data_IF_820044799066
#
_entry.id   IF_820044799066
#
_cell.length_a   1.000
_cell.length_b   1.000
_cell.length_c   1.000
_cell.angle_alpha   90.00
_cell.angle_beta   90.00
_cell.angle_gamma   90.00
#
_symmetry.space_group_name_H-M   'P 1'
#
loop_
_entity.id
_entity.type
_entity.pdbx_description
1 polymer ?
#
# COMPACT_ATOMS: atom_id res chain seq x y z
N UNK A 1 -35.13 51.14 -55.85
CA UNK A 1 -36.27 51.79 -55.26
C UNK A 1 -37.38 50.40 -55.29
N UNK A 2 -37.45 50.65 -53.82
CA UNK A 2 -38.75 49.02 -53.79
C UNK A 2 -38.31 47.69 -53.80
N UNK A 3 -38.94 46.82 -52.86
CA UNK A 3 -39.12 46.89 -51.45
C UNK A 3 -39.01 45.23 -51.32
N UNK A 4 -38.02 44.72 -50.10
CA UNK A 4 -39.40 43.60 -49.83
C UNK A 4 -38.38 43.44 -48.48
N UNK A 5 -38.88 43.87 -46.61
CA UNK A 5 -39.72 42.77 -45.67
C UNK A 5 -38.63 42.00 -44.98
N UNK A 6 -38.24 42.24 -44.02
CA UNK A 6 -38.69 42.32 -42.72
C UNK A 6 -38.61 41.25 -42.41
N UNK A 7 -37.73 41.69 -40.71
CA UNK A 7 -38.27 40.57 -39.15
C UNK A 7 -37.99 40.12 -39.25
N UNK A 8 -37.27 39.47 -38.26
CA UNK A 8 -36.27 38.68 -36.98
C UNK A 8 -37.72 37.93 -36.43
N UNK A 9 -37.39 36.42 -36.46
CA UNK A 9 -38.11 36.03 -34.57
C UNK A 9 -36.95 35.11 -34.60
N UNK A 10 -36.41 35.56 -33.18
CA UNK A 10 -35.31 35.15 -32.53
C UNK A 10 -36.73 33.83 -31.60
N UNK A 11 -36.25 32.53 -31.53
CA UNK A 11 -36.85 31.77 -30.24
C UNK A 11 -35.79 30.65 -29.95
N UNK A 12 -34.82 30.61 -29.14
CA UNK A 12 -34.18 29.80 -28.50
C UNK A 12 -34.03 28.45 -28.34
N UNK A 13 -32.56 27.91 -28.78
CA UNK A 13 -32.19 26.63 -28.15
C UNK A 13 -32.80 25.90 -26.36
N UNK A 14 -32.62 24.47 -26.55
CA UNK A 14 -31.33 23.88 -26.99
C UNK A 14 -31.50 22.55 -26.94
N UNK A 15 -31.06 21.56 -27.65
CA UNK A 15 -30.71 19.91 -26.82
C UNK A 15 -29.71 19.43 -27.87
N UNK A 16 -28.39 19.31 -27.88
CA UNK A 16 -27.18 18.21 -27.37
C UNK A 16 -27.78 16.68 -27.88
N UNK A 17 -27.45 16.04 -29.13
CA UNK A 17 -26.78 14.98 -29.00
C UNK A 17 -24.82 15.19 -29.66
N UNK A 18 -24.34 15.00 -28.51
CA UNK A 18 -22.96 14.97 -28.63
C UNK A 18 -23.00 13.38 -28.79
N UNK A 19 -22.28 13.15 -29.14
CA UNK A 19 -21.74 11.58 -29.37
C UNK A 19 -20.77 11.58 -28.59
N UNK A 20 -20.57 11.45 -27.57
CA UNK A 20 -19.11 11.18 -26.55
C UNK A 20 -19.10 9.86 -26.90
N UNK A 21 -18.30 10.00 -27.69
CA UNK A 21 -17.03 8.52 -27.09
C UNK A 21 -16.38 9.43 -25.89
N UNK A 22 -16.85 9.14 -24.99
CA UNK A 22 -16.39 8.85 -23.69
C UNK A 22 -15.01 7.47 -23.98
N UNK A 23 -13.92 7.35 -24.32
CA UNK A 23 -13.10 7.43 -24.18
C UNK A 23 -12.90 7.26 -22.30
N UNK A 24 -13.45 6.35 -21.87
CA UNK A 24 -13.39 6.06 -20.47
C UNK A 24 -11.78 5.82 -20.56
N UNK A 25 -10.57 6.92 -20.22
CA UNK A 25 -9.41 6.76 -19.58
C UNK A 25 -9.62 6.02 -18.68
N UNK A 26 -9.65 5.06 -18.39
CA UNK A 26 -9.12 3.86 -17.62
C UNK A 26 -8.56 4.77 -16.15
N UNK A 27 -9.28 4.61 -15.39
CA UNK A 27 -8.94 5.18 -13.93
C UNK A 27 -7.39 5.05 -13.73
N UNK A 28 -6.61 5.76 -13.58
CA UNK A 28 -4.94 5.43 -13.42
C UNK A 28 -4.72 4.28 -12.27
N UNK A 29 -3.84 3.30 -12.57
CA UNK A 29 -4.61 2.19 -11.75
C UNK A 29 -3.58 2.60 -10.39
N UNK A 30 -4.09 2.47 -8.98
CA UNK A 30 -3.51 3.36 -7.93
C UNK A 30 -2.08 2.11 -7.84
N UNK A 31 -1.23 2.46 -7.36
CA UNK A 31 0.43 2.66 -7.21
C UNK A 31 -0.16 1.75 -5.81
N UNK A 32 -1.20 0.92 -5.15
CA UNK A 32 -1.84 0.14 -4.19
C UNK A 32 -2.71 -0.63 -4.44
N UNK A 33 -2.41 -1.84 -4.70
CA UNK A 33 -3.89 -2.80 -4.76
C UNK A 33 -3.83 -3.91 -3.13
N UNK A 34 -5.10 -3.47 -3.17
CA UNK A 34 -6.21 -3.88 -1.77
C UNK A 34 -7.19 -4.48 -2.30
N UNK A 35 -6.84 -6.14 -2.71
CA UNK A 35 -8.03 -7.01 -3.17
C UNK A 35 -8.22 -8.01 -2.51
N UNK A 36 -9.10 -8.69 -1.72
CA UNK A 36 -9.01 -10.37 -1.26
C UNK A 36 -8.72 -11.21 -2.38
N UNK A 37 -7.79 -11.84 -1.96
CA UNK A 37 -7.28 -12.37 -2.69
C UNK A 37 -5.53 -12.26 -3.05
N UNK A 38 -5.62 -11.13 -2.72
CA UNK A 38 -4.18 -10.46 -3.15
C UNK A 38 -2.89 -11.42 -2.29
N UNK A 39 -1.89 -11.92 -2.78
CA UNK A 39 -0.71 -12.79 -2.33
C UNK A 39 0.25 -11.60 -2.11
N UNK A 40 0.93 -11.60 -1.28
CA UNK A 40 2.78 -11.42 -1.41
C UNK A 40 3.54 -11.85 -0.90
N UNK A 41 4.71 -12.51 -1.41
CA UNK A 41 5.59 -13.36 -0.41
C UNK A 41 7.42 -12.88 -0.72
N UNK A 42 7.83 -12.63 0.24
CA UNK A 42 9.13 -12.26 0.35
C UNK A 42 9.84 -13.13 1.13
N UNK A 43 11.27 -13.45 0.67
CA UNK A 43 12.09 -13.92 0.55
C UNK A 43 13.30 -13.74 0.76
N UNK A 44 14.35 -13.46 1.60
CA UNK A 44 15.74 -13.60 1.66
C UNK A 44 16.29 -14.09 2.82
N UNK A 45 16.73 -15.42 1.52
CA UNK A 45 18.06 -16.36 1.80
C UNK A 45 19.36 -15.80 2.94
N UNK A 46 20.28 -15.07 2.90
CA UNK A 46 21.04 -14.32 3.27
C UNK A 46 20.43 -13.99 4.58
N UNK A 47 19.46 -13.08 5.12
CA UNK A 47 18.77 -12.62 5.97
C UNK A 47 17.71 -13.58 6.69
N UNK A 48 17.61 -14.85 6.29
CA UNK A 48 16.86 -15.48 6.79
C UNK A 48 15.28 -15.10 6.57
N UNK A 49 15.02 -14.21 6.14
CA UNK A 49 13.73 -13.89 5.74
C UNK A 49 12.81 -14.40 5.47
N UNK A 50 11.41 -14.93 5.91
CA UNK A 50 10.26 -15.72 4.97
C UNK A 50 9.58 -14.69 5.63
N UNK A 51 8.08 -14.36 5.17
CA UNK A 51 7.11 -13.20 5.07
C UNK A 51 6.21 -13.82 4.11
N UNK A 52 4.70 -14.68 4.47
CA UNK A 52 3.82 -13.89 2.80
C UNK A 52 2.20 -13.37 3.56
N UNK A 53 2.15 -12.36 2.99
CA UNK A 53 1.30 -11.37 2.98
C UNK A 53 0.09 -11.39 2.01
N UNK A 54 -1.49 -11.73 2.65
CA UNK A 54 -2.23 -12.10 2.67
C UNK A 54 -3.03 -11.04 2.88
N UNK A 55 -4.44 -10.75 1.94
CA UNK A 55 -5.61 -9.96 2.12
C UNK A 55 -6.49 -11.23 2.02
N UNK A 56 -7.07 -11.56 3.17
CA UNK A 56 -7.97 -12.54 3.05
C UNK A 56 -9.71 -11.95 3.55
N UNK A 57 -9.86 -10.93 3.66
CA UNK A 57 -10.79 -9.98 3.78
C UNK A 57 -11.33 -8.98 3.67
N UNK A 58 -12.46 -8.81 4.09
CA UNK A 58 -13.06 -7.48 4.60
C UNK A 58 -14.08 -7.32 5.48
N UNK A 59 -13.99 -6.15 6.51
CA UNK A 59 -14.77 -5.94 7.41
C UNK A 59 -15.24 -4.42 7.79
N UNK A 60 -15.84 -3.95 8.61
CA UNK A 60 -16.17 -2.60 8.83
C UNK A 60 -15.46 -2.10 10.27
N UNK A 61 -14.98 -0.86 10.59
CA UNK A 61 -14.59 -0.27 11.99
C UNK A 61 -16.10 0.22 12.46
N UNK A 62 -16.18 0.39 13.85
CA UNK A 62 -17.31 0.93 14.86
C UNK A 62 -17.97 2.75 14.00
N UNK A 63 -17.01 3.21 13.41
CA UNK A 63 -17.32 3.98 12.60
C UNK A 63 -17.78 4.35 11.21
N UNK A 64 -17.66 2.64 10.82
CA UNK A 64 -18.19 2.50 9.43
C UNK A 64 -17.36 2.52 8.50
N UNK A 65 -16.23 2.95 8.84
CA UNK A 65 -15.25 2.65 7.74
C UNK A 65 -14.45 1.11 7.10
N UNK A 66 -15.01 0.95 5.77
CA UNK A 66 -14.43 -0.47 5.08
C UNK A 66 -12.85 -0.26 5.15
N UNK A 67 -12.55 -1.66 6.11
CA UNK A 67 -11.36 -2.19 6.15
C UNK A 67 -11.07 -3.44 5.55
N UNK A 68 -9.58 -3.86 4.71
CA UNK A 68 -9.40 -5.01 4.62
C UNK A 68 -8.61 -5.96 5.56
N UNK A 69 -8.70 -6.84 5.60
CA UNK A 69 -8.10 -7.75 6.58
C UNK A 69 -6.82 -8.47 5.92
N UNK A 70 -5.56 -7.76 6.77
CA UNK A 70 -4.64 -8.66 6.01
C UNK A 70 -3.96 -9.16 7.04
N UNK A 71 -3.37 -10.51 6.32
CA UNK A 71 -2.38 -11.94 7.45
C UNK A 71 -1.44 -12.40 6.80
N UNK A 72 -0.37 -12.50 7.76
CA UNK A 72 0.89 -13.08 7.59
C UNK A 72 1.38 -14.38 8.23
N UNK A 73 1.89 -15.02 7.11
CA UNK A 73 2.46 -16.33 7.89
C UNK A 73 4.03 -15.83 7.65
N UNK A 74 4.69 -15.79 9.01
CA UNK A 74 5.92 -15.22 9.59
C UNK A 74 6.62 -17.34 9.63
N UNK A 75 7.74 -17.05 9.20
CA UNK A 75 8.60 -18.49 9.30
C UNK A 75 9.38 -19.37 10.75
N UNK A 76 8.15 -18.48 11.27
CA UNK A 76 8.42 -19.40 12.92
C UNK A 76 6.84 -20.29 13.39
N UNK A 77 7.33 -21.60 13.66
CA UNK A 77 6.40 -22.34 13.91
C UNK A 77 5.61 -22.81 15.04
N UNK A 78 5.51 -21.09 15.60
CA UNK A 78 4.37 -21.13 16.76
C UNK A 78 3.78 -19.85 16.92
N UNK A 79 3.49 -19.33 15.98
CA UNK A 79 3.14 -17.92 16.14
C UNK A 79 1.40 -17.75 15.36
N UNK A 80 0.59 -17.33 16.51
CA UNK A 80 -0.96 -16.88 16.09
C UNK A 80 -0.89 -16.10 14.80
N UNK A 81 -1.46 -16.30 13.84
CA UNK A 81 -2.01 -15.63 12.80
C UNK A 81 -1.86 -14.05 13.40
N UNK A 82 -1.52 -13.35 12.78
CA UNK A 82 -1.35 -11.41 13.12
C UNK A 82 -2.25 -11.21 12.33
N UNK A 83 -3.52 -10.45 12.33
CA UNK A 83 -4.58 -9.31 11.52
C UNK A 83 -3.74 -8.02 11.53
N UNK A 84 -3.69 -7.42 10.27
CA UNK A 84 -3.46 -6.15 10.05
C UNK A 84 -4.82 -5.83 9.64
N UNK A 85 -5.26 -4.30 9.73
CA UNK A 85 -6.26 -3.72 9.28
C UNK A 85 -5.91 -2.77 8.05
N UNK A 86 -6.53 -2.87 6.86
CA UNK A 86 -6.02 -1.42 6.20
C UNK A 86 -6.69 -0.95 5.38
N UNK A 87 -6.85 0.32 4.88
CA UNK A 87 -8.01 1.12 4.03
C UNK A 87 -7.49 2.00 3.43
N UNK A 88 -8.21 2.90 2.32
CA UNK A 88 -7.33 4.38 1.85
C UNK A 88 -8.66 5.14 1.90
N UNK A 89 -7.90 6.10 2.17
CA UNK A 89 -9.14 7.36 3.03
C UNK A 89 -7.80 8.60 1.94
N UNK A 90 -8.40 9.75 1.79
CA UNK A 90 -8.04 10.65 1.50
C UNK A 90 -6.53 10.86 0.34
N UNK A 91 -6.55 10.02 -0.61
CA UNK A 91 -5.43 9.55 -1.33
C UNK A 91 -4.30 9.10 -0.66
N UNK A 92 -4.36 8.44 0.72
CA UNK A 92 -3.51 7.48 1.52
C UNK A 92 -3.88 5.82 1.63
N UNK A 93 -3.12 5.08 1.77
CA UNK A 93 -2.93 3.93 2.29
C UNK A 93 -2.92 4.07 3.93
N UNK A 94 -3.64 3.48 4.79
CA UNK A 94 -3.50 3.23 5.80
C UNK A 94 -3.38 1.83 6.39
N UNK A 95 -2.40 1.90 7.72
CA UNK A 95 -2.56 0.75 8.80
C UNK A 95 -3.63 1.59 9.60
N UNK A 96 -4.32 0.45 10.34
CA UNK A 96 -5.33 0.68 11.22
C UNK A 96 -5.92 -0.52 12.45
N UNK A 97 -5.99 0.20 13.26
CA UNK A 97 -6.42 -0.90 13.92
C UNK A 97 -8.32 -1.45 13.90
N UNK A 98 -9.10 -2.29 14.37
CA UNK A 98 -10.73 -2.59 14.31
C UNK A 98 -11.45 -1.96 14.91
N UNK A 99 -10.84 -1.42 16.55
CA UNK A 99 -11.79 -1.10 17.40
C UNK A 99 -10.74 0.24 17.86
N UNK A 100 -11.19 1.06 18.70
CA UNK A 100 -10.81 2.55 19.14
C UNK A 100 -9.72 1.41 20.42
N UNK A 101 -8.29 2.06 20.39
CA UNK A 101 -7.70 1.67 21.69
C UNK A 101 -7.98 1.97 22.55
N UNK A 102 -8.37 1.25 23.49
CA UNK A 102 -8.97 2.22 24.79
C UNK A 102 -7.81 1.97 25.66
N UNK A 103 -6.34 1.69 25.73
CA UNK A 103 -4.99 2.00 26.41
C UNK A 103 -4.14 2.91 25.29
N UNK A 104 -4.74 3.43 24.18
CA UNK A 104 -3.65 3.85 23.23
C UNK A 104 -2.87 4.83 23.59
N UNK A 105 -1.61 4.68 22.93
CA UNK A 105 -0.49 6.01 22.94
C UNK A 105 -1.02 7.01 23.13
N UNK A 106 -0.34 8.00 23.98
CA UNK A 106 -0.90 9.38 24.07
C UNK A 106 -0.90 10.24 22.12
N UNK A 107 -2.00 10.00 21.57
CA UNK A 107 -1.85 10.65 20.15
C UNK A 107 -3.61 11.68 20.18
N UNK A 108 -3.43 13.09 20.59
CA UNK A 108 -3.91 13.72 20.69
C UNK A 108 -4.86 13.96 19.49
N UNK A 109 -6.37 13.77 19.43
CA UNK A 109 -7.39 13.87 18.25
C UNK A 109 -7.31 12.70 17.08
N UNK A 110 -6.77 11.80 17.39
CA UNK A 110 -7.19 9.94 16.76
C UNK A 110 -7.31 8.87 17.77
N UNK A 111 -8.12 8.54 18.01
CA UNK A 111 -8.43 7.53 18.77
C UNK A 111 -8.06 6.02 18.44
N UNK A 112 -7.58 6.02 17.46
CA UNK A 112 -7.02 4.61 16.28
C UNK A 112 -5.58 5.06 16.04
N UNK A 113 -4.85 3.91 16.03
CA UNK A 113 -3.40 3.82 15.61
C UNK A 113 -3.43 3.63 13.73
N UNK A 114 -3.86 4.89 13.98
CA UNK A 114 -3.31 5.05 11.86
C UNK A 114 -2.64 5.54 11.46
N UNK A 115 -2.12 4.63 10.63
CA UNK A 115 -0.34 5.07 10.01
C UNK A 115 -0.33 5.37 8.73
N UNK A 116 0.16 6.31 8.20
CA UNK A 116 -0.11 6.44 6.78
C UNK A 116 1.54 5.87 5.82
N UNK A 117 0.81 4.78 5.13
CA UNK A 117 1.67 4.01 4.61
C UNK A 117 2.45 4.53 3.52
N UNK A 118 1.80 5.13 2.86
CA UNK A 118 2.07 5.79 1.46
C UNK A 118 1.00 6.24 0.71
N UNK A 119 1.24 7.42 -0.04
CA UNK A 119 0.55 8.39 -1.21
C UNK A 119 0.03 7.70 -2.27
N UNK A 120 -1.44 7.59 -2.75
CA UNK A 120 -1.62 6.77 -3.44
C UNK A 120 -1.21 7.22 -5.03
N UNK A 121 -0.99 8.50 -4.85
CA UNK A 121 -0.46 8.73 -6.25
C UNK A 121 0.39 9.98 -6.12
N UNK A 122 1.68 9.54 -5.92
CA UNK A 122 3.14 10.46 -5.05
C UNK A 122 3.18 11.25 -6.39
N UNK A 123 3.94 12.52 -6.02
CA UNK A 123 4.83 12.98 -7.03
C UNK A 123 6.34 13.12 -6.35
N UNK A 124 7.53 13.14 -7.13
CA UNK A 124 8.53 13.09 -6.52
C UNK A 124 8.83 14.19 -5.95
N UNK A 125 9.41 14.36 -4.68
CA UNK A 125 9.50 15.19 -3.45
C UNK A 125 8.20 15.30 -2.38
N UNK A 126 7.29 14.17 -3.04
CA UNK A 126 6.45 14.61 -2.12
C UNK A 126 6.55 13.98 -0.54
N UNK A 127 6.20 14.78 0.63
CA UNK A 127 6.11 14.47 2.06
C UNK A 127 5.20 14.97 2.73
N UNK A 128 4.94 13.47 3.64
CA UNK A 128 3.68 13.45 4.71
C UNK A 128 3.77 12.71 5.80
N UNK A 129 3.80 13.03 6.98
CA UNK A 129 3.95 12.87 8.33
C UNK A 129 3.74 10.97 7.99
N UNK A 130 4.26 10.12 8.85
CA UNK A 130 3.77 8.67 8.59
C UNK A 130 2.58 8.16 9.99
N UNK A 131 2.90 9.18 10.86
CA UNK A 131 1.48 8.54 12.38
C UNK A 131 0.75 9.93 12.51
N UNK A 132 -0.30 10.31 12.12
CA UNK A 132 -0.82 11.66 12.76
C UNK A 132 -1.08 10.98 14.02
N UNK A 133 -0.58 12.57 14.51
CA UNK A 133 -0.69 12.89 15.87
C UNK A 133 0.45 12.33 17.16
N UNK A 134 1.40 11.74 16.67
CA UNK A 134 2.59 11.56 16.85
C UNK A 134 3.53 12.69 17.65
N UNK A 135 3.98 12.51 18.93
CA UNK A 135 4.92 13.26 19.70
C UNK A 135 6.58 13.74 18.93
N UNK A 136 7.06 12.43 17.94
CA UNK A 136 8.02 12.56 17.49
C UNK A 136 8.02 12.45 16.16
N UNK A 137 7.40 13.53 15.21
CA UNK A 137 7.25 13.64 13.80
C UNK A 137 8.59 12.81 12.88
N UNK A 138 7.68 12.02 12.59
CA UNK A 138 8.59 11.07 11.18
C UNK A 138 7.89 11.42 10.03
N UNK A 139 8.69 11.65 8.56
CA UNK A 139 8.21 11.66 7.80
C UNK A 139 8.64 10.45 6.40
N UNK A 140 7.75 10.50 5.78
CA UNK A 140 8.15 9.53 4.29
C UNK A 140 8.01 11.17 3.49
N UNK A 141 9.42 10.67 2.59
CA UNK A 141 9.55 11.18 1.45
C UNK A 141 9.49 10.36 0.20
N UNK A 142 8.85 10.53 -1.02
CA UNK A 142 8.21 9.59 -2.30
C UNK A 142 9.63 10.10 -3.66
N UNK A 143 10.09 9.51 -3.65
CA UNK A 143 11.14 9.28 -4.63
C UNK A 143 10.88 8.43 -5.88
N UNK A 144 10.90 9.11 -7.27
CA UNK A 144 10.33 8.39 -8.09
C UNK A 144 11.78 7.74 -8.51
N UNK A 145 11.48 6.14 -8.73
CA UNK A 145 12.56 5.37 -9.13
C UNK A 145 12.91 4.55 -10.54
N UNK A 146 12.15 5.11 -10.96
CA UNK A 146 11.76 4.12 -12.25
C UNK A 146 11.32 2.80 -12.14
N UNK A 147 12.31 1.66 -12.29
CA UNK A 147 12.42 0.07 -12.86
C UNK A 147 12.82 -0.21 -11.22
N UNK A 148 12.44 -1.16 -10.84
CA UNK A 148 12.77 -2.20 -9.99
C UNK A 148 13.28 -4.26 -10.21
N UNK A 149 14.03 -4.13 -10.29
CA UNK A 149 14.09 -6.31 -10.64
C UNK A 149 14.27 -6.12 -9.20
N UNK A 150 12.99 -7.32 -9.20
CA UNK A 150 13.10 -8.47 -8.06
C UNK A 150 12.89 -9.80 -8.47
N UNK A 151 12.86 -10.70 -7.45
CA UNK A 151 12.53 -12.26 -8.12
C UNK A 151 11.51 -12.37 -8.79
N UNK A 152 10.32 -12.13 -8.22
CA UNK A 152 9.21 -12.38 -9.01
C UNK A 152 8.87 -11.84 -10.50
N UNK A 153 9.61 -10.71 -10.70
CA UNK A 153 10.01 -9.81 -12.21
C UNK A 153 10.45 -8.56 -11.59
N UNK A 154 10.50 -7.87 -13.01
CA UNK A 154 10.69 -6.51 -13.15
C UNK A 154 9.84 -5.50 -12.98
N UNK A 155 9.61 -4.99 -11.73
CA UNK A 155 8.44 -3.72 -11.67
C UNK A 155 8.80 -2.58 -12.53
N UNK A 156 8.06 -1.53 -13.39
CA UNK A 156 8.11 -0.50 -13.77
C UNK A 156 7.09 0.88 -13.02
N UNK A 157 7.43 1.97 -13.50
CA UNK A 157 6.71 3.12 -12.56
C UNK A 157 6.94 2.76 -11.16
N UNK A 158 8.09 2.95 -10.09
CA UNK A 158 8.00 2.65 -8.70
C UNK A 158 8.61 3.83 -8.17
N UNK A 159 8.44 3.95 -7.16
CA UNK A 159 8.12 4.78 -6.09
C UNK A 159 8.97 4.04 -4.78
N UNK A 160 10.12 4.74 -4.53
CA UNK A 160 10.52 4.86 -3.15
C UNK A 160 9.88 5.59 -1.96
N UNK A 161 9.13 5.10 -1.03
CA UNK A 161 8.92 5.64 0.43
C UNK A 161 9.71 5.86 1.34
N UNK A 162 11.07 6.50 1.58
CA UNK A 162 12.12 6.65 2.39
C UNK A 162 11.37 7.26 3.69
N UNK A 163 11.54 6.86 4.69
CA UNK A 163 11.15 7.00 5.84
C UNK A 163 12.26 7.82 6.58
N UNK A 164 12.83 9.27 7.09
CA UNK A 164 13.82 9.83 7.28
C UNK A 164 15.41 8.32 6.59
N UNK A 165 15.79 8.47 7.68
CA UNK A 165 17.15 7.50 7.42
C UNK A 165 16.72 5.81 7.82
N UNK A 166 15.82 5.42 8.12
CA UNK A 166 15.32 4.59 8.92
C UNK A 166 15.21 3.29 7.44
N UNK A 167 14.31 3.41 6.75
CA UNK A 167 13.99 2.78 5.97
C UNK A 167 13.86 3.29 4.39
N UNK A 168 13.03 2.42 3.77
CA UNK A 168 12.33 2.85 1.71
C UNK A 168 11.50 1.63 1.56
N UNK A 169 10.16 1.82 1.63
CA UNK A 169 9.32 0.96 1.28
C UNK A 169 8.69 1.34 -0.61
N UNK A 170 9.10 0.16 -1.21
CA UNK A 170 9.12 0.50 -2.49
C UNK A 170 7.46 -0.05 -2.95
N UNK A 171 6.99 0.71 -3.61
CA UNK A 171 5.71 0.21 -4.74
C UNK A 171 5.78 0.79 -5.76
N UNK A 172 5.01 -0.25 -6.28
CA UNK A 172 5.27 -0.13 -7.99
C UNK A 172 3.64 -0.14 -8.80
N UNK A 173 3.27 0.78 -9.48
CA UNK A 173 1.69 1.27 -10.37
C UNK A 173 1.40 -0.46 -10.52
N UNK A 174 -0.23 -0.79 -9.73
CA UNK A 174 -0.76 -1.39 -10.05
C UNK A 174 -0.38 -2.90 -9.40
N UNK A 175 0.64 -3.07 -8.58
CA UNK A 175 1.11 -4.00 -8.05
C UNK A 175 1.03 -3.76 -6.20
N UNK A 176 1.07 -2.47 -5.85
CA UNK A 176 1.32 -1.82 -3.95
C UNK A 176 2.79 -2.41 -3.82
N UNK A 177 2.95 -3.04 -2.71
CA UNK A 177 4.67 -2.83 -2.05
C UNK A 177 4.99 -4.13 -2.49
N UNK A 178 6.03 -3.95 -3.08
CA UNK A 178 7.27 -4.72 -3.67
C UNK A 178 8.57 -4.96 -2.89
N UNK A 179 8.55 -4.70 -1.68
CA UNK A 179 10.02 -4.78 -0.98
C UNK A 179 9.99 -3.39 -0.20
N UNK A 180 10.97 -3.73 0.74
CA UNK A 180 11.70 -2.63 1.64
C UNK A 180 13.14 -2.73 1.86
N UNK A 181 13.80 -1.49 1.92
CA UNK A 181 14.93 -1.87 2.39
C UNK A 181 15.21 -1.12 3.59
N UNK A 182 15.91 -1.72 4.54
CA UNK A 182 16.53 -0.82 5.94
C UNK A 182 17.79 -0.79 5.75
N UNK A 183 17.83 1.02 5.70
CA UNK A 183 18.54 1.98 5.42
C UNK A 183 19.94 1.50 6.36
N UNK A 184 20.18 1.27 7.22
CA UNK A 184 21.34 1.55 8.79
C UNK A 184 21.80 -0.04 8.47
N UNK A 185 21.00 -1.45 8.41
CA UNK A 185 20.92 -2.62 8.32
C UNK A 185 21.70 -3.05 6.61
N UNK A 186 21.84 -1.96 5.45
CA UNK A 186 21.65 -2.38 4.65
C UNK A 186 21.38 -4.27 4.10
N UNK A 187 20.07 -4.11 4.57
CA UNK A 187 18.80 -5.58 4.67
C UNK A 187 18.26 -5.05 3.03
N UNK A 188 17.83 -5.58 2.12
CA UNK A 188 16.68 -5.36 1.59
C UNK A 188 16.09 -6.74 1.43
N UNK A 189 14.22 -6.80 1.75
CA UNK A 189 13.84 -7.40 1.31
C UNK A 189 12.30 -7.04 -0.06
N UNK A 190 12.62 -8.11 -0.71
CA UNK A 190 11.91 -8.26 -1.66
C UNK A 190 10.84 -8.82 -2.67
N UNK A 191 10.13 -9.01 -3.11
CA UNK A 191 8.98 -9.84 -3.46
C UNK A 191 9.55 -11.02 -4.54
N UNK A 192 9.03 -11.86 -4.35
CA UNK A 192 9.37 -13.64 -4.89
C UNK A 192 8.30 -13.76 -5.24
N UNK A 193 7.19 -13.61 -4.73
CA UNK A 193 5.67 -13.88 -5.82
C UNK A 193 4.57 -12.96 -5.41
N UNK A 194 4.47 -12.30 -6.30
CA UNK A 194 2.87 -11.75 -5.58
C UNK A 194 1.92 -11.86 -7.17
N UNK A 195 0.46 -12.18 -6.16
CA UNK A 195 -0.77 -12.33 -6.97
C UNK A 195 -1.63 -10.87 -6.32
N UNK A 196 -1.89 -10.21 -7.91
CA UNK A 196 -2.62 -9.37 -7.44
C UNK A 196 -3.20 -9.20 -8.84
N UNK A 197 -4.99 -9.18 -8.69
CA UNK A 197 -6.08 -9.05 -9.41
C UNK A 197 -6.22 -10.41 -10.39
N UNK A 198 -6.22 -11.87 -9.98
CA UNK A 198 -5.76 -13.09 -9.82
C UNK A 198 -4.89 -13.11 -10.95
N UNK A 199 -4.07 -12.20 -11.29
CA UNK A 199 -2.69 -12.47 -11.92
C UNK A 199 -1.52 -13.07 -10.91
N UNK A 200 -0.75 -14.05 -11.42
CA UNK A 200 0.39 -14.31 -10.39
C UNK A 200 1.71 -14.17 -11.22
N UNK A 201 2.90 -13.78 -10.28
CA UNK A 201 4.16 -13.32 -10.92
C UNK A 201 5.27 -14.33 -9.73
N UNK A 202 5.97 -14.84 -10.46
CA UNK A 202 7.13 -15.22 -9.64
C UNK A 202 6.51 -16.90 -9.30
N UNK A 203 7.62 -17.50 -7.98
CA UNK A 203 6.79 -18.92 -7.74
C UNK A 203 6.56 -18.55 -6.82
N UNK A 204 5.78 -18.99 -6.37
CA UNK A 204 4.98 -19.70 -4.58
C UNK A 204 5.54 -20.34 -4.49
N UNK A 205 6.64 -20.72 -2.80
CA UNK A 205 6.64 -21.38 -2.06
C UNK A 205 6.34 -21.50 -1.19
N UNK A 206 5.52 -22.53 -0.55
CA UNK A 206 4.64 -23.23 0.26
C UNK A 206 5.42 -23.20 1.32
N UNK A 207 4.96 -22.54 2.71
CA UNK A 207 5.56 -22.62 3.89
C UNK A 207 6.20 -23.03 4.29
N UNK A 208 5.92 -24.53 4.74
CA UNK A 208 6.63 -26.25 4.67
C UNK A 208 7.68 -26.48 4.07
N UNK A 209 8.36 -25.91 2.84
CA UNK A 209 8.82 -25.94 1.57
C UNK A 209 10.02 -24.94 2.14
N UNK A 210 9.65 -23.97 2.95
CA UNK A 210 10.93 -22.83 3.28
C UNK A 210 11.93 -23.28 4.40
N UNK A 211 13.23 -22.65 4.44
CA UNK A 211 14.03 -23.10 5.52
C UNK A 211 13.64 -22.95 6.73
N UNK A 212 13.41 -23.56 7.48
CA UNK A 212 13.04 -23.47 9.00
C UNK A 212 14.09 -22.46 9.43
N UNK A 213 13.61 -21.55 10.38
CA UNK A 213 14.18 -20.27 11.06
C UNK A 213 14.82 -20.99 12.09
N UNK A 214 16.45 -20.57 12.68
CA UNK A 214 17.09 -20.97 13.31
C UNK A 214 16.47 -20.12 14.84
N UNK A 215 16.71 -20.16 16.16
CA UNK A 215 16.16 -19.18 17.31
C UNK A 215 16.45 -18.00 17.37
N UNK A 216 18.19 -17.95 17.11
CA UNK A 216 18.50 -16.56 16.55
C UNK A 216 18.51 -15.56 15.74
N UNK A 217 17.74 -16.40 14.73
CA UNK A 217 17.17 -15.37 13.28
C UNK A 217 15.53 -14.56 13.71
N UNK A 218 14.61 -15.13 14.98
CA UNK A 218 13.63 -14.88 15.34
C UNK A 218 13.67 -13.92 16.42
N UNK A 219 14.74 -13.79 17.20
CA UNK A 219 14.75 -12.49 18.44
C UNK A 219 14.91 -10.99 17.13
N UNK A 220 15.76 -10.98 16.54
CA UNK A 220 16.57 -9.68 15.84
C UNK A 220 15.28 -9.18 14.73
N UNK A 221 14.45 -9.78 14.71
CA UNK A 221 13.42 -9.10 13.41
C UNK A 221 12.33 -8.82 14.09
N UNK A 222 11.92 -9.79 14.73
CA UNK A 222 10.86 -9.58 15.89
C UNK A 222 10.76 -8.41 16.36
N UNK A 223 11.78 -7.88 17.16
CA UNK A 223 11.90 -6.75 18.30
C UNK A 223 12.12 -5.46 17.41
N UNK A 224 12.08 -5.42 15.78
CA UNK A 224 13.01 -4.25 15.76
C UNK A 224 11.76 -3.35 14.69
N UNK A 225 11.30 -3.94 13.91
CA UNK A 225 10.29 -3.43 12.77
C UNK A 225 9.17 -4.56 12.32
N UNK A 226 8.05 -3.70 11.99
CA UNK A 226 7.30 -4.70 11.60
C UNK A 226 7.23 -4.38 9.51
N UNK A 227 6.21 -5.43 9.27
CA UNK A 227 6.81 -5.96 7.52
C UNK A 227 6.55 -4.09 6.63
N UNK A 228 5.82 -2.87 7.61
CA UNK A 228 5.83 -1.80 7.35
C UNK A 228 6.53 -0.88 7.48
N UNK A 229 7.32 -1.00 8.35
CA UNK A 229 7.90 -0.31 9.54
C UNK A 229 7.26 0.37 10.97
N UNK A 230 6.63 -0.51 11.31
CA UNK A 230 5.58 -0.60 12.42
C UNK A 230 6.75 -1.12 13.73
N UNK A 231 6.89 -0.20 14.78
CA UNK A 231 7.41 -1.16 15.66
C UNK A 231 6.63 -2.19 16.58
N UNK A 232 7.24 -2.93 16.17
CA UNK A 232 7.10 -4.46 16.39
C UNK A 232 7.98 -4.26 18.36
N UNK A 233 6.66 -4.40 19.19
CA UNK A 233 7.27 -4.60 20.61
C UNK A 233 8.25 -5.57 20.89
#
# INVERSE_FOLDING_TARGET
>A
MHLQRTLSFILLLPFFISCDSSTETEAPIPYMSLHVGDVRQYFSEKDSVYDTWYIVGETHRTDGQKVFIGTNEFGSLEDTARYFYYFIRDGYFYSTEIDTNSEGWDLPGNPYVEQRLGKTFPKDGDKWIHIDGNKKEQYFTAKYIGSKSTPAKDFKNVYGFQLDSILTVYYAEGFGHIGISFLEKNISILVNYVKVNGKEYGEYIPQDQLPKRTSSTNEAMKTEYGFLGERLD
#
